data_IF_005282729973
#
_entry.id   IF_005282729973
#
_cell.length_a   1.000
_cell.length_b   1.000
_cell.length_c   1.000
_cell.angle_alpha   90.00
_cell.angle_beta   90.00
_cell.angle_gamma   90.00
#
_symmetry.space_group_name_H-M   'P 1'
#
loop_
_entity.id
_entity.type
_entity.pdbx_description
1 polymer ?
#
# COMPACT_ATOMS: atom_id res chain seq x y z
N UNK A 1 21.95 -13.20 -1.43
CA UNK A 1 21.54 -12.00 -1.40
C UNK A 1 20.35 -11.48 -1.05
N UNK A 2 20.44 -10.08 -0.53
CA UNK A 2 19.08 -9.43 0.19
C UNK A 2 17.89 -9.46 -0.59
N UNK A 3 17.01 -10.29 -0.15
CA UNK A 3 15.66 -10.60 -1.28
C UNK A 3 15.11 -9.13 -1.66
N UNK A 4 14.32 -9.43 -2.44
CA UNK A 4 13.63 -8.02 -2.69
C UNK A 4 12.58 -8.07 -1.91
N UNK A 5 12.29 -6.62 -1.47
CA UNK A 5 11.05 -6.56 -0.71
C UNK A 5 9.94 -7.02 -2.17
N UNK A 6 9.95 -6.47 -3.39
CA UNK A 6 8.86 -7.13 -4.18
C UNK A 6 8.76 -8.83 -4.61
N UNK A 7 9.54 -9.50 -4.17
CA UNK A 7 9.49 -10.82 -4.19
C UNK A 7 8.88 -11.51 -2.94
N UNK A 8 8.86 -10.54 -1.88
CA UNK A 8 8.07 -11.19 -0.98
C UNK A 8 6.47 -10.66 -0.78
N UNK A 9 6.74 -9.46 -1.41
CA UNK A 9 5.18 -8.96 -1.13
C UNK A 9 4.96 -8.55 -2.33
N UNK A 10 3.83 -8.66 -3.01
CA UNK A 10 3.14 -7.79 -4.12
C UNK A 10 2.86 -6.32 -4.34
N UNK A 11 2.02 -5.63 -2.92
CA UNK A 11 1.70 -4.73 -3.25
C UNK A 11 2.62 -4.22 -1.90
N UNK A 12 3.37 -3.63 -1.76
CA UNK A 12 4.42 -3.10 -0.71
C UNK A 12 3.90 -1.54 -0.81
N UNK A 13 2.92 -1.44 -0.04
CA UNK A 13 2.66 0.03 0.45
C UNK A 13 2.74 0.00 2.27
N UNK A 14 2.49 1.49 2.33
CA UNK A 14 2.74 2.64 1.46
C UNK A 14 4.38 2.41 0.44
N UNK A 15 3.97 3.29 0.00
CA UNK A 15 5.44 3.71 -1.52
C UNK A 15 5.64 5.28 -1.24
N UNK A 16 6.86 5.72 -1.16
CA UNK A 16 7.35 7.03 -0.91
C UNK A 16 7.46 7.71 -2.45
N UNK A 17 6.20 8.69 -2.57
CA UNK A 17 6.44 9.70 -4.14
C UNK A 17 5.78 10.97 -3.70
N UNK A 18 5.70 11.59 -5.03
CA UNK A 18 4.84 12.77 -5.09
C UNK A 18 3.89 12.80 -5.42
N UNK A 19 3.21 13.83 -5.00
CA UNK A 19 1.65 14.57 -5.63
C UNK A 19 2.66 15.42 -7.18
N UNK A 20 1.95 15.02 -8.09
CA UNK A 20 2.34 15.85 -9.42
C UNK A 20 1.68 17.42 -9.82
N UNK A 21 2.22 18.12 -9.18
CA UNK A 21 1.93 19.47 -8.95
C UNK A 21 3.62 20.39 -9.58
N UNK A 22 2.89 21.56 -10.38
CA UNK A 22 3.94 22.86 -10.35
C UNK A 22 4.71 23.34 -9.09
N UNK A 23 3.28 23.28 -8.15
CA UNK A 23 4.07 23.62 -6.85
C UNK A 23 5.07 23.21 -6.03
N UNK A 24 6.10 23.75 -5.72
CA UNK A 24 7.41 23.79 -5.00
C UNK A 24 6.92 22.78 -3.71
N UNK A 25 5.24 23.06 -2.99
CA UNK A 25 5.24 22.46 -1.59
C UNK A 25 3.46 22.45 -1.75
N UNK A 26 3.29 21.19 -1.47
CA UNK A 26 1.79 21.02 -1.49
C UNK A 26 1.38 22.21 0.02
N UNK A 27 -0.23 22.51 -0.72
CA UNK A 27 -0.88 22.89 0.62
C UNK A 27 -1.28 21.97 1.83
N UNK A 28 -1.72 22.40 3.12
CA UNK A 28 -1.72 21.64 4.02
C UNK A 28 -2.91 20.48 3.77
N UNK A 29 -2.89 19.42 3.76
CA UNK A 29 -4.18 18.28 3.61
C UNK A 29 -5.19 18.50 4.07
N UNK A 30 -6.59 18.45 3.53
CA UNK A 30 -7.37 18.47 4.02
C UNK A 30 -8.10 17.68 4.82
N UNK A 31 -8.29 17.69 5.92
CA UNK A 31 -9.05 16.69 7.05
C UNK A 31 -9.97 16.24 6.55
N UNK A 32 -10.64 14.49 6.87
CA UNK A 32 -12.16 13.86 6.08
C UNK A 32 -12.37 13.27 7.75
N UNK A 33 -13.48 12.51 7.34
CA UNK A 33 -13.80 11.56 8.65
C UNK A 33 -13.07 10.77 9.29
N UNK A 34 -13.65 10.25 10.16
CA UNK A 34 -12.62 8.74 11.10
C UNK A 34 -12.92 7.80 10.11
N UNK A 35 -11.98 6.29 9.95
CA UNK A 35 -12.66 5.68 9.26
C UNK A 35 -10.99 4.82 8.45
N UNK A 36 -11.26 3.56 7.97
CA UNK A 36 -9.95 2.96 7.52
C UNK A 36 -9.34 3.69 6.48
N UNK A 37 -7.88 3.79 6.43
CA UNK A 37 -6.87 4.50 5.49
C UNK A 37 -6.92 3.49 4.53
N UNK A 38 -7.26 3.89 3.31
CA UNK A 38 -6.79 3.50 2.09
C UNK A 38 -5.89 2.85 1.73
N UNK A 39 -4.09 2.98 2.62
CA UNK A 39 -2.88 3.13 2.01
C UNK A 39 -2.81 1.46 2.82
N UNK A 40 -2.62 1.69 4.33
CA UNK A 40 -2.26 0.80 5.31
C UNK A 40 -3.48 0.23 5.70
N UNK A 41 -4.53 0.34 5.76
CA UNK A 41 -6.15 -0.06 5.93
C UNK A 41 -6.19 -0.24 8.07
N UNK A 42 -5.51 0.98 8.66
CA UNK A 42 -5.11 0.50 9.79
C UNK A 42 -6.78 1.77 10.05
N UNK A 43 -7.51 1.82 11.06
CA UNK A 43 -8.68 2.54 11.56
C UNK A 43 -8.00 3.82 12.40
N UNK A 44 -8.34 4.88 11.55
CA UNK A 44 -8.20 6.16 12.49
C UNK A 44 -8.81 7.39 12.60
N UNK A 45 -8.95 8.63 13.79
CA UNK A 45 -9.62 9.06 13.89
C UNK A 45 -9.34 10.20 13.02
N UNK A 46 -8.33 10.46 12.17
CA UNK A 46 -8.10 11.30 11.69
C UNK A 46 -7.41 10.95 9.86
N UNK A 47 -8.60 10.99 9.16
CA UNK A 47 -7.73 10.71 7.54
C UNK A 47 -7.90 12.29 6.61
N UNK A 48 -6.56 11.80 5.34
CA UNK A 48 -6.48 13.32 5.07
C UNK A 48 -6.85 12.93 3.74
N UNK A 49 -7.67 13.70 3.28
CA UNK A 49 -8.10 13.56 1.97
C UNK A 49 -6.46 13.96 0.74
N UNK A 50 -6.23 12.89 -0.30
CA UNK A 50 -4.83 13.15 -1.40
C UNK A 50 -5.96 12.53 -2.73
N UNK A 51 -5.94 13.55 -3.14
CA UNK A 51 -6.63 13.60 -4.69
C UNK A 51 -6.17 13.38 -5.65
N UNK A 52 -4.36 12.70 -5.71
CA UNK A 52 -3.59 12.61 -6.29
C UNK A 52 -2.63 11.52 -6.13
N UNK A 53 -2.14 9.94 -6.21
CA UNK A 53 -1.28 9.71 -5.84
C UNK A 53 -1.30 8.42 -7.01
N UNK A 54 -0.12 8.53 -7.86
CA UNK A 54 0.16 7.29 -9.04
C UNK A 54 0.14 5.88 -8.15
N UNK A 55 0.77 5.58 -6.91
CA UNK A 55 1.15 4.21 -6.40
C UNK A 55 -0.65 3.62 -5.95
N UNK A 56 -1.20 4.36 -5.75
CA UNK A 56 -2.64 4.47 -4.80
C UNK A 56 -3.65 4.09 -6.22
N UNK A 57 -3.63 4.74 -7.36
CA UNK A 57 -4.23 4.46 -8.48
C UNK A 57 -3.79 3.84 -9.31
N UNK A 58 -2.44 2.90 -9.56
CA UNK A 58 -1.69 1.61 -9.79
C UNK A 58 -2.97 0.52 -8.81
N UNK A 59 -3.36 0.67 -7.42
CA UNK A 59 -3.74 -0.40 -6.76
C UNK A 59 -5.08 -0.27 -7.33
N UNK A 60 -6.11 0.40 -7.17
CA UNK A 60 -6.96 0.92 -8.06
C UNK A 60 -7.40 0.05 -8.87
N UNK A 61 -6.49 0.46 -9.63
CA UNK A 61 -7.01 0.32 -11.58
C UNK A 61 -6.67 -1.50 -11.11
N UNK A 62 -5.99 -1.89 -10.29
CA UNK A 62 -5.31 -3.37 -10.32
C UNK A 62 -7.23 -4.22 -9.46
N UNK A 63 -7.17 -3.43 -8.51
CA UNK A 63 -8.35 -4.17 -7.91
C UNK A 63 -10.49 -3.84 -8.78
N UNK A 64 -9.98 -2.92 -9.69
CA UNK A 64 -11.01 -3.45 -10.76
C UNK A 64 -10.82 -3.97 -11.69
N UNK A 65 -9.62 -4.22 -12.25
CA UNK A 65 -9.47 -5.26 -13.21
C UNK A 65 -9.39 -6.83 -12.75
N UNK A 66 -8.71 -6.86 -11.57
CA UNK A 66 -9.60 -7.84 -10.77
C UNK A 66 -10.28 -8.63 -10.35
N UNK A 67 -11.36 -7.18 -10.17
CA UNK A 67 -12.74 -7.43 -9.33
C UNK A 67 -13.92 -8.10 -10.60
N UNK A 68 -13.64 -7.21 -11.88
CA UNK A 68 -14.21 -8.11 -12.74
C UNK A 68 -13.90 -8.80 -13.66
N UNK A 69 -12.95 -9.39 -13.67
CA UNK A 69 -11.95 -10.78 -14.03
C UNK A 69 -12.65 -11.78 -12.90
N UNK A 70 -13.00 -11.72 -11.77
CA UNK A 70 -13.77 -12.10 -10.52
C UNK A 70 -14.89 -12.61 -10.95
N UNK A 71 -15.66 -11.43 -11.25
CA UNK A 71 -17.03 -11.57 -11.79
C UNK A 71 -17.06 -12.45 -13.23
N UNK A 72 -16.51 -11.87 -14.06
CA UNK A 72 -16.66 -12.76 -15.84
C UNK A 72 -16.50 -14.52 -15.37
N UNK A 73 -15.74 -14.57 -14.35
CA UNK A 73 -14.86 -15.99 -14.29
C UNK A 73 -16.52 -16.70 -13.92
N UNK A 74 -16.63 -16.17 -12.21
CA UNK A 74 -17.82 -16.51 -11.60
C UNK A 74 -19.29 -16.70 -12.47
N UNK A 75 -19.22 -15.88 -13.43
CA UNK A 75 -20.72 -16.16 -14.19
C UNK A 75 -20.15 -17.37 -15.10
N UNK A 76 -19.34 -16.96 -15.94
CA UNK A 76 -18.78 -18.30 -17.24
C UNK A 76 -18.73 -19.76 -16.21
N UNK A 77 -18.72 -19.86 -15.00
CA UNK A 77 -18.98 -21.44 -14.21
C UNK A 77 -20.07 -21.22 -14.09
N UNK A 78 -20.70 -20.56 -13.38
CA UNK A 78 -22.46 -20.75 -13.24
C UNK A 78 -23.25 -20.68 -14.35
N UNK A 79 -22.72 -20.43 -15.22
CA UNK A 79 -23.47 -20.48 -16.99
C UNK A 79 -23.31 -22.07 -17.75
N UNK A 80 -22.23 -22.57 -17.35
CA UNK A 80 -21.69 -23.74 -17.91
C UNK A 80 -22.61 -24.49 -17.14
N UNK A 81 -22.53 -24.33 -15.47
CA UNK A 81 -22.92 -25.55 -14.58
C UNK A 81 -24.70 -25.70 -15.06
N UNK A 82 -25.40 -24.62 -15.07
CA UNK A 82 -26.83 -24.04 -15.55
C UNK A 82 -26.97 -25.08 -16.73
N UNK A 83 -26.57 -24.95 -17.64
CA UNK A 83 -26.44 -26.34 -19.47
C UNK A 83 -26.62 -27.30 -18.49
N UNK A 84 -26.19 -27.69 -17.33
CA UNK A 84 -26.09 -29.23 -17.71
C UNK A 84 -24.96 -30.11 -17.98
N UNK A 85 -25.08 -31.56 -17.83
CA UNK A 85 -23.91 -32.28 -18.75
C UNK A 85 -24.79 -33.18 -19.75
N UNK A 86 -24.08 -32.70 -20.72
CA UNK A 86 -24.32 -33.26 -21.93
C UNK A 86 -24.63 -34.82 -22.37
N UNK A 87 -25.88 -35.42 -22.72
CA UNK A 87 -25.78 -37.10 -22.78
C UNK A 87 -24.79 -37.87 -24.33
N UNK A 88 -24.30 -37.06 -25.12
CA UNK A 88 -23.29 -37.29 -25.93
C UNK A 88 -22.05 -37.35 -25.43
N UNK A 89 -20.98 -38.35 -26.10
CA UNK A 89 -19.70 -38.76 -25.14
C UNK A 89 -19.16 -37.83 -25.44
N UNK A 90 -18.91 -37.14 -26.59
CA UNK A 90 -17.81 -36.05 -27.15
C UNK A 90 -18.54 -34.58 -26.48
N UNK A 91 -19.75 -34.43 -26.81
CA UNK A 91 -20.50 -33.33 -26.56
C UNK A 91 -19.27 -33.38 -24.44
N UNK A 92 -20.03 -34.56 -24.15
CA UNK A 92 -19.33 -34.47 -22.96
C UNK A 92 -17.59 -34.31 -22.83
N UNK A 93 -16.87 -34.73 -23.20
CA UNK A 93 -15.44 -34.56 -23.48
C UNK A 93 -15.36 -33.17 -23.39
N UNK A 94 -16.11 -32.40 -24.32
CA UNK A 94 -15.41 -30.73 -24.10
C UNK A 94 -16.71 -30.06 -23.42
N UNK A 95 -16.90 -30.50 -22.69
CA UNK A 95 -18.06 -29.75 -21.38
C UNK A 95 -16.91 -29.98 -20.24
N UNK A 96 -16.47 -31.20 -19.99
CA UNK A 96 -15.54 -31.26 -19.07
C UNK A 96 -13.99 -30.80 -19.13
N UNK A 97 -13.60 -30.48 -20.15
CA UNK A 97 -12.93 -29.96 -20.79
C UNK A 97 -12.68 -28.54 -20.58
N UNK A 98 -14.45 -27.57 -20.87
CA UNK A 98 -14.49 -26.20 -20.39
C UNK A 98 -14.74 -26.19 -18.91
N UNK A 99 -15.29 -27.47 -18.80
CA UNK A 99 -15.49 -27.27 -16.89
C UNK A 99 -14.03 -26.69 -16.36
N UNK A 100 -13.05 -27.58 -16.61
CA UNK A 100 -12.12 -27.74 -16.03
C UNK A 100 -11.04 -26.36 -15.88
N UNK A 101 -11.27 -25.54 -17.46
CA UNK A 101 -10.68 -24.49 -17.96
C UNK A 101 -11.36 -23.57 -16.73
N UNK A 102 -12.77 -23.39 -16.93
CA UNK A 102 -13.46 -22.26 -16.00
C UNK A 102 -12.98 -22.33 -14.16
N UNK A 103 -13.34 -23.28 -14.21
CA UNK A 103 -12.76 -23.77 -12.81
C UNK A 103 -11.51 -23.26 -12.19
N UNK A 104 -10.32 -23.27 -13.18
CA UNK A 104 -8.75 -22.81 -13.30
C UNK A 104 -8.81 -21.51 -13.52
N UNK A 105 -9.54 -20.84 -14.41
CA UNK A 105 -9.80 -19.74 -14.31
C UNK A 105 -10.23 -18.93 -13.32
N UNK A 106 -11.32 -19.71 -12.48
CA UNK A 106 -11.84 -18.75 -11.00
C UNK A 106 -10.82 -18.79 -10.15
N UNK A 107 -9.79 -20.07 -9.99
CA UNK A 107 -9.28 -19.92 -8.70
C UNK A 107 -8.09 -19.58 -8.84
N UNK A 108 -7.75 -18.94 -10.51
CA UNK A 108 -6.79 -17.45 -9.89
C UNK A 108 -7.34 -16.77 -10.11
N UNK A 109 -8.57 -16.12 -10.30
CA UNK A 109 -8.99 -14.79 -10.50
C UNK A 109 -8.95 -14.53 -8.55
N UNK A 110 -9.35 -15.63 -8.09
CA UNK A 110 -9.80 -15.78 -6.60
C UNK A 110 -8.43 -15.10 -6.00
N UNK A 111 -7.59 -15.82 -6.53
CA UNK A 111 -6.14 -15.82 -5.60
C UNK A 111 -5.35 -14.56 -5.81
N UNK A 112 -5.86 -13.92 -6.71
CA UNK A 112 -5.31 -12.63 -7.29
C UNK A 112 -6.30 -11.68 -6.79
N UNK A 113 -7.54 -11.80 -6.55
CA UNK A 113 -8.26 -10.72 -5.46
C UNK A 113 -7.79 -10.93 -4.19
N UNK A 114 -7.49 -12.29 -3.39
CA UNK A 114 -7.47 -12.70 -2.28
C UNK A 114 -5.63 -11.51 -1.86
N UNK A 115 -4.85 -12.03 -2.95
CA UNK A 115 -3.43 -10.98 -2.78
C UNK A 115 -3.68 -9.39 -2.58
N UNK A 116 -4.64 -8.91 -3.54
CA UNK A 116 -5.15 -7.30 -3.35
C UNK A 116 -5.73 -7.26 -1.93
N UNK A 117 -6.65 -7.70 -2.01
CA UNK A 117 -7.02 -7.83 -0.44
C UNK A 117 -6.29 -7.46 0.76
N UNK A 118 -5.71 -8.84 0.81
CA UNK A 118 -4.52 -8.93 2.06
C UNK A 118 -2.84 -8.50 1.45
N UNK A 119 -2.88 -7.46 0.82
CA UNK A 119 -1.73 -6.61 0.42
C UNK A 119 -0.91 -6.89 1.61
N UNK A 120 -0.99 -6.59 2.69
CA UNK A 120 -0.33 -6.54 3.84
C UNK A 120 -0.07 -8.04 4.35
N UNK A 121 -0.15 -9.18 3.87
CA UNK A 121 0.29 -10.02 4.29
C UNK A 121 1.67 -10.74 2.98
N UNK A 122 2.74 -11.64 3.93
CA UNK A 122 3.47 -12.27 2.66
C UNK A 122 2.56 -12.69 1.86
N UNK A 123 3.22 -12.83 0.45
CA UNK A 123 3.11 -13.76 -0.85
C UNK A 123 2.96 -15.41 -0.39
N UNK A 124 3.57 -15.70 0.15
CA UNK A 124 4.06 -17.00 0.63
C UNK A 124 2.77 -17.90 1.63
N UNK A 125 1.86 -16.55 2.43
CA UNK A 125 1.28 -16.82 3.05
C UNK A 125 -0.32 -16.94 2.42
N UNK A 126 -0.27 -16.41 1.28
CA UNK A 126 -1.61 -16.71 0.47
C UNK A 126 -1.67 -17.38 -0.79
N UNK A 127 -2.41 -18.42 -0.51
CA UNK A 127 -1.85 -19.65 -1.08
C UNK A 127 -3.39 -19.99 -1.25
N UNK A 128 -4.09 -19.80 -0.70
CA UNK A 128 -5.76 -20.29 -1.15
C UNK A 128 -6.35 -19.98 -1.68
N UNK A 129 -7.08 -20.58 -2.83
CA UNK A 129 -8.22 -20.39 -3.94
C UNK A 129 -9.79 -20.60 -3.36
N UNK A 130 -10.10 -21.21 -2.31
CA UNK A 130 -11.06 -20.46 -2.11
C UNK A 130 -12.03 -18.99 -2.45
N UNK A 131 -13.36 -19.23 -2.23
CA UNK A 131 -14.57 -18.33 -2.43
C UNK A 131 -13.60 -17.43 -1.10
N UNK A 132 -13.60 -16.06 -2.02
CA UNK A 132 -13.30 -14.79 -1.01
C UNK A 132 -14.48 -14.79 0.65
N UNK A 133 -13.98 -14.39 1.61
CA UNK A 133 -14.75 -13.81 2.66
C UNK A 133 -15.35 -12.48 2.20
N UNK A 134 -16.29 -12.21 3.67
CA UNK A 134 -17.41 -10.72 3.04
C UNK A 134 -16.21 -9.72 3.45
N UNK A 135 -15.15 -10.12 4.22
CA UNK A 135 -13.96 -9.68 4.49
C UNK A 135 -12.96 -9.21 3.66
N UNK A 136 -12.93 -9.62 2.57
CA UNK A 136 -11.86 -9.68 2.02
C UNK A 136 -12.38 -8.96 0.69
N UNK A 137 -14.16 -9.20 0.67
CA UNK A 137 -14.51 -8.13 -0.68
C UNK A 137 -14.88 -7.27 -0.14
N UNK A 138 -15.16 -6.86 1.19
CA UNK A 138 -15.17 -5.25 1.78
C UNK A 138 -13.64 -4.81 1.39
N UNK A 139 -12.62 -5.09 1.60
CA UNK A 139 -11.39 -4.69 1.73
C UNK A 139 -11.21 -4.12 -0.15
N UNK A 140 -11.83 -5.11 -0.94
CA UNK A 140 -11.72 -4.46 -2.60
C UNK A 140 -12.52 -2.94 -2.95
N UNK A 141 -13.39 -2.96 -2.13
CA UNK A 141 -14.30 -1.73 -2.34
C UNK A 141 -13.95 -0.45 -2.61
N UNK A 142 -13.31 -0.24 -1.70
CA UNK A 142 -12.31 1.30 -0.44
C UNK A 142 -11.13 1.49 -1.63
N UNK A 143 -11.09 1.55 -3.04
CA UNK A 143 -9.77 2.41 -3.64
C UNK A 143 -10.22 2.84 -4.54
N UNK A 144 -10.96 4.10 -4.64
CA UNK A 144 -10.98 5.16 -5.89
C UNK A 144 -10.26 6.30 -5.21
N UNK A 145 -9.88 7.24 -6.49
CA UNK A 145 -9.67 8.76 -5.92
C UNK A 145 -11.33 9.36 -5.39
N UNK A 146 -11.26 10.45 -4.15
CA UNK A 146 -10.07 10.84 -3.78
C UNK A 146 -9.77 9.63 -2.65
N UNK A 147 -8.41 9.80 -2.17
CA UNK A 147 -7.69 8.60 -1.12
C UNK A 147 -8.13 8.84 -0.02
N UNK A 148 -8.68 8.55 1.24
CA UNK A 148 -8.30 8.91 2.48
C UNK A 148 -7.78 8.03 3.40
N UNK A 149 -6.43 8.91 3.41
CA UNK A 149 -4.88 8.31 4.33
C UNK A 149 -4.81 8.91 6.00
N UNK A 150 -4.40 8.27 6.89
CA UNK A 150 -3.98 8.43 8.05
C UNK A 150 -2.79 9.63 8.10
N UNK A 151 -2.26 10.24 8.53
CA UNK A 151 -0.89 11.55 8.40
C UNK A 151 0.60 11.07 7.32
N UNK A 152 0.66 9.09 8.25
CA UNK A 152 1.50 8.80 7.92
C UNK A 152 1.75 8.35 6.28
N UNK A 153 0.77 7.73 6.10
CA UNK A 153 0.84 7.20 4.50
C UNK A 153 0.44 8.24 3.59
N UNK A 154 -0.31 9.56 4.51
CA UNK A 154 -0.08 10.39 3.73
C UNK A 154 1.02 11.29 3.36
N UNK A 155 1.73 11.46 4.13
CA UNK A 155 3.12 11.82 4.06
C UNK A 155 3.64 11.43 2.72
N UNK A 156 4.00 9.63 2.85
CA UNK A 156 4.43 9.02 2.02
C UNK A 156 4.22 8.85 0.99
N UNK A 157 2.92 9.46 0.18
CA UNK A 157 2.60 9.62 -0.90
C UNK A 157 2.68 10.77 -1.69
N UNK A 158 3.01 11.74 -0.60
CA UNK A 158 3.32 13.67 -0.46
C UNK A 158 4.45 14.02 -0.25
N UNK A 159 5.62 13.11 -0.49
CA UNK A 159 7.09 13.70 0.33
C UNK A 159 7.15 15.48 -0.89
N UNK A 160 6.28 15.64 -1.36
CA UNK A 160 5.96 17.46 -1.11
C UNK A 160 5.43 18.27 -0.52
N UNK A 161 4.83 17.17 0.58
CA UNK A 161 4.42 18.01 1.57
C UNK A 161 5.00 18.17 3.11
N UNK A 162 4.53 18.99 3.98
CA UNK A 162 5.02 19.21 4.76
C UNK A 162 5.27 18.68 6.08
N UNK A 163 4.64 17.64 6.23
CA UNK A 163 4.42 16.58 7.59
C UNK A 163 6.00 15.93 6.93
N UNK A 164 5.90 15.53 5.63
CA UNK A 164 7.05 14.83 5.13
C UNK A 164 8.72 15.26 4.91
N UNK A 165 8.46 16.40 4.38
CA UNK A 165 9.93 17.63 4.92
C UNK A 165 10.44 17.50 6.41
N UNK A 166 9.47 17.49 7.33
CA UNK A 166 10.72 17.14 8.46
C UNK A 166 10.59 15.61 8.96
N UNK A 167 11.04 14.82 8.16
CA UNK A 167 10.88 13.38 8.29
C UNK A 167 12.37 13.28 7.79
N UNK A 168 12.84 11.74 7.56
CA UNK A 168 14.19 11.29 7.39
C UNK A 168 13.80 10.00 6.33
N UNK A 169 14.64 9.93 5.11
CA UNK A 169 14.42 9.00 4.44
C UNK A 169 15.62 7.94 4.90
N UNK A 170 15.04 6.51 5.57
CA UNK A 170 15.83 5.53 5.65
C UNK A 170 16.15 4.38 5.26
N UNK A 171 17.09 3.63 5.21
CA UNK A 171 17.04 2.38 4.32
C UNK A 171 16.46 0.99 5.37
N UNK A 172 15.33 0.06 5.13
CA UNK A 172 14.83 -0.75 5.84
C UNK A 172 14.05 -1.71 4.52
N UNK A 173 15.17 -2.15 3.61
CA UNK A 173 14.72 -3.19 2.45
C UNK A 173 13.79 -4.62 3.15
N UNK A 174 14.27 -5.35 4.10
CA UNK A 174 13.83 -6.28 5.06
C UNK A 174 12.42 -5.54 6.01
N UNK A 175 11.91 -4.60 5.56
CA UNK A 175 10.76 -4.38 6.68
C UNK A 175 9.52 -3.67 5.92
N UNK A 176 8.40 -4.83 6.16
CA UNK A 176 7.39 -3.98 4.91
C UNK A 176 6.78 -2.70 5.49
N UNK A 177 6.61 -1.92 4.41
CA UNK A 177 6.10 -0.58 4.76
C UNK A 177 5.04 -0.38 6.10
N UNK A 178 4.14 -1.33 5.84
CA UNK A 178 3.11 -1.00 6.41
C UNK A 178 3.65 -1.08 7.89
N UNK A 179 4.23 -2.25 8.26
CA UNK A 179 4.93 -2.22 9.54
C UNK A 179 5.94 -1.26 9.82
N UNK A 180 6.50 -0.63 9.22
CA UNK A 180 7.33 0.46 9.69
C UNK A 180 6.45 1.80 9.69
N UNK A 181 5.40 1.61 9.20
CA UNK A 181 4.50 3.20 9.39
C UNK A 181 3.57 2.69 10.76
N UNK A 182 3.69 1.32 11.18
CA UNK A 182 3.08 0.83 12.67
C UNK A 182 3.88 1.20 13.31
N UNK A 183 5.37 0.90 13.09
CA UNK A 183 6.40 0.93 13.98
C UNK A 183 6.56 2.28 14.40
N UNK A 184 6.66 3.45 13.59
CA UNK A 184 6.77 4.80 13.53
C UNK A 184 5.66 5.81 13.88
N UNK A 185 4.72 5.34 13.86
CA UNK A 185 3.23 5.71 14.56
C UNK A 185 3.18 5.23 16.19
N UNK A 186 3.53 3.94 16.10
CA UNK A 186 3.66 3.90 18.09
C UNK A 186 4.82 4.11 18.81
N UNK A 187 5.75 4.95 18.18
CA UNK A 187 6.72 5.23 18.61
C UNK A 187 6.53 6.92 18.88
N UNK A 188 5.41 7.26 18.15
CA UNK A 188 4.95 9.09 18.50
C UNK A 188 4.09 8.97 19.49
N UNK A 189 3.27 7.99 18.97
CA UNK A 189 2.50 7.89 20.20
C UNK A 189 2.45 8.01 21.46
N UNK A 190 4.06 6.84 22.11
CA UNK A 190 4.26 6.92 23.19
C UNK A 190 5.08 8.43 23.06
N UNK A 191 5.71 8.97 22.20
CA UNK A 191 6.63 9.76 22.65
C UNK A 191 5.27 11.33 23.15
N UNK A 192 4.03 11.10 22.27
CA UNK A 192 2.73 11.86 22.80
C UNK A 192 2.27 11.73 23.71
N UNK A 193 2.44 10.86 24.61
CA UNK A 193 1.62 10.08 25.80
C UNK A 193 1.81 11.12 27.23
N UNK A 194 2.77 11.86 27.20
CA UNK A 194 2.88 12.43 28.65
C UNK A 194 3.63 11.42 29.91
N UNK A 195 3.52 10.74 29.79
CA UNK A 195 4.65 9.42 30.65
C UNK A 195 6.00 9.23 30.16
N UNK A 196 6.52 10.19 31.05
CA UNK A 196 8.16 9.93 31.05
C UNK A 196 9.00 9.08 29.93
N UNK A 197 8.21 7.35 31.08
CA UNK A 197 8.94 6.13 30.86
C UNK A 197 8.87 5.99 29.20
N UNK A 198 7.44 6.19 28.91
CA UNK A 198 7.05 5.58 27.40
C UNK A 198 7.37 6.90 26.60
N UNK A 199 7.54 8.22 26.66
CA UNK A 199 8.89 9.04 25.96
C UNK A 199 9.80 8.80 25.61
N UNK A 200 10.24 8.00 26.62
CA UNK A 200 11.85 7.63 26.52
C UNK A 200 11.95 6.69 25.92
N UNK A 201 10.96 5.56 26.23
CA UNK A 201 11.17 4.07 25.12
C UNK A 201 10.40 3.96 23.95
N UNK A 202 9.44 5.19 23.17
CA UNK A 202 9.08 6.06 22.24
C UNK A 202 9.99 6.53 21.23
N UNK A 203 10.97 7.31 22.08
CA UNK A 203 12.43 8.26 21.38
C UNK A 203 13.79 6.70 20.87
N UNK A 204 13.76 6.01 22.18
CA UNK A 204 14.43 4.82 21.61
C UNK A 204 14.11 4.44 20.52
N UNK A 205 13.19 3.84 20.10
CA UNK A 205 12.65 3.21 18.81
C UNK A 205 12.89 4.40 17.93
N UNK A 206 12.33 5.31 17.39
CA UNK A 206 12.80 6.21 16.45
C UNK A 206 13.97 6.96 16.24
N UNK A 207 14.60 6.84 17.65
CA UNK A 207 16.49 6.72 17.29
C UNK A 207 16.86 5.42 16.34
N UNK A 208 16.43 4.56 16.60
CA UNK A 208 16.71 3.16 15.91
C UNK A 208 15.96 3.36 14.57
N UNK A 209 15.24 3.58 14.10
CA UNK A 209 14.53 3.91 12.76
C UNK A 209 15.31 4.93 12.39
N UNK A 210 15.72 6.24 12.75
CA UNK A 210 16.02 6.88 12.21
C UNK A 210 17.69 7.13 11.81
N UNK A 211 18.72 5.57 12.87
CA UNK A 211 19.72 5.51 12.36
C UNK A 211 20.42 5.18 10.89
N UNK A 212 18.90 4.17 10.24
CA UNK A 212 19.18 3.45 9.29
C UNK A 212 19.45 4.53 8.04
N UNK A 213 19.81 5.64 7.78
CA UNK A 213 19.58 6.87 7.35
C UNK A 213 20.79 7.34 6.65
N UNK A 214 22.12 6.16 7.20
CA UNK A 214 23.41 6.55 7.06
C UNK A 214 23.92 5.47 5.53
N UNK A 215 22.98 4.61 5.47
CA UNK A 215 22.93 3.86 4.38
C UNK A 215 22.36 4.85 3.04
N UNK A 216 21.31 5.42 3.68
CA UNK A 216 20.57 5.93 1.87
C UNK A 216 21.08 7.20 2.02
N UNK A 217 22.43 8.19 2.38
CA UNK A 217 23.20 9.08 2.80
C UNK A 217 23.95 8.69 1.67
N UNK A 218 25.11 7.72 1.87
CA UNK A 218 25.53 6.94 1.22
C UNK A 218 25.46 6.97 -0.44
N UNK A 219 24.15 5.69 -0.32
CA UNK A 219 24.01 5.79 -2.00
C UNK A 219 23.58 7.10 -2.47
N UNK A 220 22.77 7.70 -1.81
CA UNK A 220 21.74 8.67 -2.44
C UNK A 220 22.22 10.44 -1.80
N UNK A 221 23.57 10.50 -1.95
CA UNK A 221 24.11 11.52 -1.25
C UNK A 221 22.95 12.46 -0.40
N UNK A 222 21.93 11.69 0.02
CA UNK A 222 20.64 12.38 0.87
C UNK A 222 20.23 11.67 1.20
N UNK A 223 19.54 11.99 2.28
CA UNK A 223 18.53 11.34 3.47
C UNK A 223 17.11 12.29 3.53
N UNK A 224 16.70 13.58 2.84
CA UNK A 224 16.28 14.60 3.20
C UNK A 224 15.03 14.27 2.28
N UNK A 225 13.43 14.36 2.71
CA UNK A 225 12.31 14.20 1.77
C UNK A 225 12.61 15.15 0.24
N UNK A 226 12.46 16.17 0.57
CA UNK A 226 12.58 16.63 0.04
C UNK A 226 13.29 16.61 -1.29
N UNK A 227 14.61 16.00 -1.01
CA UNK A 227 15.45 16.00 -2.49
C UNK A 227 14.78 14.67 -3.19
N UNK A 228 14.57 13.90 -2.60
CA UNK A 228 13.83 12.70 -3.55
C UNK A 228 12.35 13.16 -3.40
N UNK A 229 11.80 13.77 -3.36
CA UNK A 229 10.63 14.31 -4.11
C UNK A 229 10.83 15.55 -5.25
N UNK A 230 12.06 16.23 -4.92
CA UNK A 230 12.43 17.01 -6.62
C UNK A 230 12.98 16.09 -7.32
N UNK A 231 13.76 15.12 -6.97
CA UNK A 231 14.03 14.15 -7.92
C UNK A 231 12.71 13.36 -8.46
N UNK A 232 11.75 13.04 -7.99
CA UNK A 232 10.67 12.59 -8.81
C UNK A 232 9.70 13.39 -9.89
N UNK A 233 9.70 14.69 -9.22
CA UNK A 233 8.79 15.66 -9.81
C UNK A 233 9.38 16.18 -11.29
N UNK A 234 10.19 15.89 -11.63
CA UNK A 234 11.23 16.31 -12.62
C UNK A 234 10.20 15.34 -13.83
N UNK A 235 10.00 14.66 -13.26
CA UNK A 235 9.55 13.36 -14.16
C UNK A 235 7.82 13.32 -13.93
N UNK A 236 7.00 12.90 -15.38
CA UNK A 236 5.93 12.65 -15.33
C UNK A 236 5.70 11.25 -14.51
N UNK A 237 4.20 10.98 -13.84
CA UNK A 237 4.22 9.89 -12.73
C UNK A 237 4.71 8.49 -13.95
N UNK A 238 3.78 8.52 -15.33
CA UNK A 238 4.10 7.07 -15.85
C UNK A 238 5.79 6.99 -15.94
N UNK A 239 6.95 8.17 -16.20
CA UNK A 239 8.43 7.63 -16.35
C UNK A 239 9.10 7.58 -14.94
N UNK A 240 8.69 7.57 -14.14
CA UNK A 240 9.44 7.10 -12.69
C UNK A 240 9.85 5.78 -12.26
N UNK A 241 9.00 4.95 -12.62
CA UNK A 241 9.25 3.48 -12.56
C UNK A 241 10.71 3.21 -12.18
N UNK A 242 11.93 3.34 -13.30
CA UNK A 242 13.24 3.13 -12.68
C UNK A 242 13.93 3.97 -11.67
N UNK A 243 13.46 5.04 -11.13
CA UNK A 243 13.50 5.81 -9.82
C UNK A 243 13.24 5.01 -8.74
N UNK A 244 11.39 4.69 -8.80
CA UNK A 244 10.99 3.81 -8.11
C UNK A 244 11.59 2.71 -7.43
N UNK A 245 12.44 2.16 -8.79
CA UNK A 245 12.83 0.84 -8.57
C UNK A 245 14.32 0.46 -7.55
N UNK A 246 15.28 2.00 -8.03
CA UNK A 246 16.34 2.31 -7.56
C UNK A 246 15.91 2.56 -6.15
N UNK A 247 14.76 3.11 -5.63
CA UNK A 247 13.97 3.73 -4.44
C UNK A 247 13.32 2.63 -3.45
N UNK A 248 13.71 1.03 -4.02
CA UNK A 248 12.83 0.10 -3.59
C UNK A 248 14.01 -0.03 -1.98
N UNK A 249 13.07 -0.48 -0.84
CA UNK A 249 13.20 -0.33 0.25
C UNK A 249 13.97 1.05 1.42
N UNK A 250 13.51 1.67 0.15
CA UNK A 250 13.54 2.96 1.18
C UNK A 250 12.14 3.23 1.67
N UNK A 251 12.53 3.89 3.07
CA UNK A 251 11.00 4.16 4.02
C UNK A 251 11.36 5.87 4.39
N UNK A 252 10.20 6.46 4.65
CA UNK A 252 10.15 7.62 5.65
C UNK A 252 9.65 7.39 7.09
N UNK A 253 10.43 8.07 7.66
CA UNK A 253 10.37 8.36 8.98
C UNK A 253 9.68 9.68 9.42
N UNK A 254 8.72 10.04 9.88
CA UNK A 254 7.91 10.85 10.63
C UNK A 254 8.54 11.19 11.79
N UNK A 255 8.82 12.47 12.28
CA UNK A 255 9.22 12.75 13.54
C UNK A 255 8.45 13.77 14.21
N UNK A 256 8.31 13.92 15.62
CA UNK A 256 7.44 14.83 16.31
C UNK A 256 6.82 15.98 15.60
N UNK A 257 7.75 16.77 14.74
CA UNK A 257 7.83 17.73 13.82
C UNK A 257 6.98 18.11 13.03
N UNK A 258 6.72 16.11 12.21
CA UNK A 258 6.22 16.38 11.08
C UNK A 258 4.86 16.49 11.61
N UNK A 259 3.78 16.42 12.72
CA UNK A 259 2.71 16.76 13.06
C UNK A 259 2.18 18.16 14.04
N UNK A 260 1.70 19.05 13.21
CA UNK A 260 1.09 20.61 14.11
C UNK A 260 -0.05 19.94 15.67
N UNK A 261 -0.62 18.92 15.52
CA UNK A 261 -1.25 18.33 16.31
C UNK A 261 -1.06 16.65 16.56
N UNK A 262 -0.79 16.53 18.20
CA UNK A 262 -0.72 15.16 18.29
C UNK A 262 -1.64 14.37 17.93
N UNK A 263 -3.28 14.55 17.74
CA UNK A 263 -4.28 13.89 17.96
C UNK A 263 -4.07 13.06 16.19
N UNK A 264 -3.04 13.59 15.13
CA UNK A 264 -3.17 13.15 13.93
C UNK A 264 -2.17 11.87 14.28
N UNK A 265 -2.15 11.64 15.17
CA UNK A 265 -1.09 10.17 15.35
C UNK A 265 -1.90 9.07 15.86
N UNK A 266 -2.87 9.46 16.68
CA UNK A 266 -4.31 8.61 16.85
C UNK A 266 -4.75 8.05 15.94
#
# INVERSE_FOLDING_TARGET
>A
MPQNIKDLWLFPFPVPDVVHTQEPLLQAPELTTPGRCTCCRQTVKHRFRLDESWPLRQLSDNILDVTARLHKTTENLERLLKRGEPVTKDEKEKYLTALIAAERSLEQAQLSARRLALRHVPKAEITHTDKLSEDELNLLHETSAPYELCAFCHAWHALNGYAAAQGVIVWLPDLHPSTVVALNRRALQEIFSGDKTRVRQGREILTALMQNRLAVEDKFRSFRPADFADALRRYPPSRRSPLREKMNGISLILTPDSFPEKAFVD
#
